data_IF_600147174891
#
_entry.id   IF_600147174891
#
_cell.length_a   1.000
_cell.length_b   1.000
_cell.length_c   1.000
_cell.angle_alpha   90.00
_cell.angle_beta   90.00
_cell.angle_gamma   90.00
#
_symmetry.space_group_name_H-M   'P 1'
#
loop_
_entity.id
_entity.type
_entity.pdbx_description
1 polymer ?
#
# COMPACT_ATOMS: atom_id res chain seq x y z
N UNK A 1 -20.11 78.60 -30.18
CA UNK A 1 -20.23 77.17 -30.65
C UNK A 1 -19.99 75.82 -29.80
N UNK A 2 -21.22 75.88 -28.90
CA UNK A 2 -21.03 74.58 -27.66
C UNK A 2 -21.28 73.41 -28.81
N UNK A 3 -20.00 72.18 -28.98
CA UNK A 3 -19.86 71.16 -29.61
C UNK A 3 -21.21 70.15 -28.41
N UNK A 4 -22.17 69.38 -29.16
CA UNK A 4 -22.63 68.89 -28.32
C UNK A 4 -22.38 68.00 -27.82
N UNK A 5 -22.30 67.71 -26.65
CA UNK A 5 -21.64 67.05 -25.59
C UNK A 5 -22.07 65.66 -25.56
N UNK A 6 -21.13 64.42 -26.18
CA UNK A 6 -21.25 63.04 -26.31
C UNK A 6 -22.65 62.18 -25.60
N UNK A 7 -23.88 61.81 -25.93
CA UNK A 7 -24.80 61.26 -25.33
C UNK A 7 -24.58 60.46 -24.45
N UNK A 8 -23.10 59.47 -23.65
CA UNK A 8 -22.67 58.83 -22.93
C UNK A 8 -22.68 59.66 -21.92
N UNK A 9 -21.77 61.29 -22.08
CA UNK A 9 -21.97 62.59 -21.31
C UNK A 9 -23.35 62.61 -19.93
N UNK A 10 -24.58 62.62 -20.89
CA UNK A 10 -25.82 62.55 -20.44
C UNK A 10 -25.94 61.82 -19.59
N UNK A 11 -26.24 60.56 -19.94
CA UNK A 11 -26.47 59.60 -19.30
C UNK A 11 -25.31 59.20 -18.26
N UNK A 12 -24.28 59.57 -17.97
CA UNK A 12 -23.19 59.64 -16.81
C UNK A 12 -23.76 60.82 -15.91
N UNK A 13 -23.83 61.68 -16.47
CA UNK A 13 -24.34 62.98 -15.16
C UNK A 13 -25.52 62.41 -14.60
N UNK A 14 -26.79 62.03 -15.20
CA UNK A 14 -27.61 61.05 -14.50
C UNK A 14 -27.37 59.56 -13.65
N UNK A 15 -26.71 58.89 -14.03
CA UNK A 15 -25.91 58.19 -12.74
C UNK A 15 -25.25 58.90 -11.72
N UNK A 16 -24.33 59.69 -11.93
CA UNK A 16 -23.62 60.55 -10.71
C UNK A 16 -25.03 61.27 -10.08
N UNK A 17 -25.88 61.92 -10.49
CA UNK A 17 -26.68 62.59 -9.50
C UNK A 17 -27.45 61.80 -8.81
N UNK A 18 -28.00 60.58 -9.67
CA UNK A 18 -28.36 59.63 -8.81
C UNK A 18 -27.06 58.80 -7.47
N UNK A 19 -26.26 59.17 -7.27
CA UNK A 19 -25.26 58.78 -6.43
C UNK A 19 -24.35 57.79 -6.96
N UNK A 20 -24.49 56.93 -8.65
CA UNK A 20 -24.44 55.71 -8.72
C UNK A 20 -22.75 55.94 -9.80
N UNK A 21 -21.95 56.33 -8.78
CA UNK A 21 -20.58 56.68 -9.57
C UNK A 21 -19.80 55.65 -10.35
N UNK A 22 -20.22 54.12 -9.98
CA UNK A 22 -19.52 52.88 -11.06
C UNK A 22 -19.82 52.95 -12.08
N UNK A 23 -21.56 53.44 -12.14
CA UNK A 23 -22.35 52.87 -13.46
C UNK A 23 -21.94 54.22 -14.06
N UNK A 24 -21.57 55.61 -13.64
CA UNK A 24 -21.31 56.51 -14.60
C UNK A 24 -19.98 56.56 -14.90
N UNK A 25 -18.81 55.63 -14.38
CA UNK A 25 -17.39 55.37 -14.65
C UNK A 25 -17.83 54.29 -15.98
N UNK A 26 -18.29 53.14 -15.97
CA UNK A 26 -18.18 52.38 -17.16
C UNK A 26 -18.78 52.53 -18.25
N UNK A 27 -20.05 53.40 -18.27
CA UNK A 27 -20.53 54.25 -19.23
C UNK A 27 -19.71 55.13 -19.65
N UNK A 28 -18.62 56.24 -19.01
CA UNK A 28 -18.05 56.87 -19.40
C UNK A 28 -16.33 56.21 -20.33
N UNK A 29 -16.06 55.26 -19.49
CA UNK A 29 -14.79 54.21 -19.94
C UNK A 29 -15.54 53.70 -21.16
N UNK A 30 -16.65 53.41 -21.16
CA UNK A 30 -17.29 52.73 -22.73
C UNK A 30 -17.55 53.50 -24.03
N UNK A 31 -17.55 54.73 -23.44
CA UNK A 31 -17.68 55.84 -25.27
C UNK A 31 -16.35 55.51 -25.95
N UNK A 32 -16.81 56.09 -26.99
CA UNK A 32 -15.55 56.10 -28.25
C UNK A 32 -15.67 57.68 -28.46
N UNK A 33 -15.68 58.15 -27.35
CA UNK A 33 -15.32 59.92 -27.36
C UNK A 33 -14.43 60.19 -26.86
N UNK A 34 -13.53 59.15 -25.80
CA UNK A 34 -12.80 59.39 -24.52
C UNK A 34 -11.87 60.47 -24.18
N UNK A 35 -11.69 60.99 -25.52
CA UNK A 35 -10.36 62.16 -25.54
C UNK A 35 -11.33 63.37 -25.44
N UNK A 36 -12.88 63.31 -25.58
CA UNK A 36 -13.33 64.64 -25.47
C UNK A 36 -13.88 65.12 -24.09
N UNK A 37 -13.39 66.81 -23.99
CA UNK A 37 -12.71 67.48 -22.87
C UNK A 37 -14.14 67.07 -21.74
N UNK A 38 -15.25 66.75 -22.27
CA UNK A 38 -16.44 67.03 -21.25
C UNK A 38 -16.63 65.56 -20.71
N UNK A 39 -16.11 64.40 -21.40
CA UNK A 39 -15.60 62.88 -21.19
C UNK A 39 -14.58 63.04 -19.77
N UNK A 40 -13.80 63.68 -20.35
CA UNK A 40 -12.37 63.46 -19.42
C UNK A 40 -12.77 64.55 -18.13
N UNK A 41 -13.51 64.79 -18.23
CA UNK A 41 -14.12 65.95 -17.38
C UNK A 41 -14.76 65.45 -15.86
N UNK A 42 -15.88 64.54 -16.64
CA UNK A 42 -16.79 63.71 -15.61
C UNK A 42 -16.16 62.35 -15.60
N UNK A 43 -14.92 61.92 -16.27
CA UNK A 43 -14.37 60.82 -15.60
C UNK A 43 -13.55 61.10 -14.56
N UNK A 44 -12.93 62.32 -14.58
CA UNK A 44 -12.27 62.99 -13.24
C UNK A 44 -13.21 62.67 -11.87
N UNK A 45 -14.16 63.81 -12.16
CA UNK A 45 -15.52 63.93 -11.52
C UNK A 45 -15.67 62.78 -10.94
N UNK A 46 -16.19 61.61 -11.55
CA UNK A 46 -16.79 59.95 -10.98
C UNK A 46 -15.42 59.32 -10.31
N UNK A 47 -13.95 59.67 -11.27
CA UNK A 47 -13.09 58.83 -10.23
C UNK A 47 -13.21 59.32 -8.51
N UNK A 48 -13.00 60.84 -8.42
CA UNK A 48 -13.14 61.56 -6.73
C UNK A 48 -14.26 60.97 -6.04
N UNK A 49 -15.61 60.64 -6.83
CA UNK A 49 -16.83 60.12 -5.77
C UNK A 49 -16.05 58.27 -5.50
N UNK A 50 -15.54 57.58 -6.78
CA UNK A 50 -15.37 56.51 -6.50
C UNK A 50 -14.05 56.28 -5.44
N UNK A 51 -13.40 57.16 -5.35
CA UNK A 51 -12.41 57.12 -4.04
C UNK A 51 -13.15 57.48 -2.65
N UNK A 52 -14.09 58.41 -2.86
CA UNK A 52 -14.56 58.84 -1.35
C UNK A 52 -15.55 57.44 -0.92
N UNK A 53 -16.25 57.26 -2.06
CA UNK A 53 -16.71 55.25 -1.66
C UNK A 53 -15.99 54.34 -1.44
N UNK A 54 -14.48 54.37 -2.15
CA UNK A 54 -13.51 53.21 -1.63
C UNK A 54 -13.70 53.64 0.06
N UNK A 55 -13.43 54.72 0.47
CA UNK A 55 -13.11 55.23 1.48
C UNK A 55 -13.88 55.02 2.81
N UNK A 56 -15.11 55.13 2.39
CA UNK A 56 -16.54 54.72 3.07
C UNK A 56 -16.40 53.24 3.40
N UNK A 57 -16.37 52.31 2.05
CA UNK A 57 -16.58 51.25 2.06
C UNK A 57 -15.12 50.52 3.13
N UNK A 58 -13.72 51.20 2.98
CA UNK A 58 -12.98 50.51 3.71
C UNK A 58 -12.62 50.89 5.00
N UNK A 59 -13.58 52.14 5.74
CA UNK A 59 -13.94 52.67 6.93
C UNK A 59 -15.06 51.48 7.37
N UNK A 60 -15.75 50.67 6.74
CA UNK A 60 -17.31 49.84 7.16
C UNK A 60 -16.33 47.97 6.49
N UNK A 61 -14.85 48.38 6.34
CA UNK A 61 -14.30 46.61 6.69
C UNK A 61 -14.65 46.00 5.39
N UNK A 62 -15.46 46.69 4.33
CA UNK A 62 -15.56 45.98 3.01
C UNK A 62 -14.47 46.30 2.08
N UNK A 63 -13.00 45.38 2.29
CA UNK A 63 -12.15 45.54 1.82
C UNK A 63 -11.96 45.46 0.36
N UNK A 64 -13.04 43.99 -0.38
CA UNK A 64 -13.11 43.64 -1.19
C UNK A 64 -14.02 44.82 -2.14
N UNK A 65 -14.90 45.56 -2.08
CA UNK A 65 -15.79 46.36 -2.55
C UNK A 65 -14.61 47.77 -2.70
N UNK A 66 -14.20 47.89 -1.61
CA UNK A 66 -13.28 49.22 -1.52
C UNK A 66 -12.14 49.54 -2.55
N UNK A 67 -11.69 47.97 -2.87
CA UNK A 67 -10.72 47.20 -3.40
C UNK A 67 -11.32 47.57 -5.48
N UNK A 68 -12.40 47.12 -5.36
CA UNK A 68 -12.73 47.12 -6.61
C UNK A 68 -13.31 48.57 -7.07
N UNK A 69 -13.76 49.44 -5.69
CA UNK A 69 -14.40 51.17 -5.97
C UNK A 69 -12.74 51.45 -6.69
N UNK A 70 -11.88 51.84 -5.69
CA UNK A 70 -10.34 52.24 -5.94
C UNK A 70 -9.83 52.39 -7.15
N UNK A 71 -9.87 50.74 -7.41
CA UNK A 71 -9.41 50.43 -8.43
C UNK A 71 -10.16 50.70 -10.06
N UNK A 72 -11.40 51.25 -10.31
CA UNK A 72 -12.26 51.62 -10.97
C UNK A 72 -12.18 53.19 -10.78
N UNK A 73 -12.19 54.15 -10.09
CA UNK A 73 -11.88 54.94 -9.79
C UNK A 73 -10.04 55.51 -10.37
N UNK A 74 -9.50 54.67 -10.57
CA UNK A 74 -7.92 54.45 -10.89
C UNK A 74 -7.79 54.09 -13.01
N UNK A 75 -8.69 54.38 -12.92
CA UNK A 75 -9.52 53.96 -14.50
C UNK A 75 -9.89 55.20 -14.65
N UNK A 76 -10.59 55.70 -14.38
CA UNK A 76 -11.18 57.04 -14.45
C UNK A 76 -9.94 58.18 -14.72
N UNK A 77 -9.18 58.09 -13.39
CA UNK A 77 -7.94 59.25 -13.73
C UNK A 77 -6.68 58.80 -12.58
N UNK A 78 -5.85 59.53 -12.83
CA UNK A 78 -4.39 59.06 -12.34
C UNK A 78 -4.59 59.51 -10.87
N UNK A 79 -4.59 58.48 -9.62
CA UNK A 79 -5.12 58.62 -8.24
C UNK A 79 -3.79 59.73 -8.03
N UNK A 80 -4.04 60.43 -7.04
CA UNK A 80 -3.09 61.42 -6.39
C UNK A 80 -3.66 61.80 -5.08
N UNK A 81 -2.52 62.16 -4.21
CA UNK A 81 -2.64 62.36 -2.91
C UNK A 81 -3.36 61.33 -2.04
N UNK A 82 -4.52 61.45 -1.57
CA UNK A 82 -5.46 60.82 -0.27
C UNK A 82 -5.38 59.46 -0.95
N UNK A 83 -6.13 59.70 -2.30
CA UNK A 83 -6.93 58.20 -2.75
C UNK A 83 -5.46 57.15 -3.27
N UNK A 84 -4.37 57.76 -3.53
CA UNK A 84 -3.20 56.71 -3.30
C UNK A 84 -2.71 55.80 -2.10
N UNK A 85 -2.92 56.82 -1.62
CA UNK A 85 -2.61 56.23 -0.37
C UNK A 85 -3.65 55.25 0.37
N UNK A 86 -4.66 55.92 0.26
CA UNK A 86 -6.11 54.38 0.40
C UNK A 86 -5.70 53.23 -0.06
N UNK A 87 -4.89 53.44 -1.67
CA UNK A 87 -4.89 52.03 -2.70
C UNK A 87 -3.82 51.41 -2.23
N UNK A 88 -3.15 52.01 -1.30
CA UNK A 88 -1.82 51.47 -0.92
C UNK A 88 -2.52 50.35 0.79
N UNK A 89 -2.93 51.43 1.31
CA UNK A 89 -3.65 50.98 2.67
C UNK A 89 -4.55 49.97 2.64
N UNK A 90 -5.38 49.67 1.75
CA UNK A 90 -6.86 48.22 0.95
C UNK A 90 -5.44 47.54 0.41
N UNK A 91 -4.75 47.81 -0.06
CA UNK A 91 -3.70 46.49 -0.51
C UNK A 91 -2.63 46.11 0.12
N UNK A 92 -2.54 46.95 1.44
CA UNK A 92 -1.78 46.09 2.74
C UNK A 92 -2.62 45.29 3.59
N UNK A 93 -3.62 45.47 3.62
CA UNK A 93 -4.60 45.27 4.24
C UNK A 93 -5.32 43.73 3.49
N UNK A 94 -5.64 43.87 2.25
CA UNK A 94 -5.86 42.30 1.86
C UNK A 94 -4.51 41.37 1.58
N UNK A 95 -3.31 42.00 1.25
CA UNK A 95 -2.40 41.02 1.91
C UNK A 95 -2.08 40.50 3.22
N UNK A 96 -2.37 41.18 3.91
CA UNK A 96 -2.55 40.95 5.29
C UNK A 96 -3.68 39.38 5.99
N UNK A 97 -4.87 39.70 4.89
CA UNK A 97 -5.91 39.03 5.35
C UNK A 97 -5.71 37.88 4.36
N UNK A 98 -4.80 37.49 3.32
CA UNK A 98 -4.37 36.45 2.36
C UNK A 98 -3.07 35.71 3.22
N UNK A 99 -2.17 36.37 3.83
CA UNK A 99 -1.07 36.16 4.70
C UNK A 99 -1.88 35.41 5.68
N UNK A 100 -2.62 35.90 6.53
CA UNK A 100 -3.56 35.39 7.60
C UNK A 100 -4.33 33.73 7.50
N UNK A 101 -4.97 33.96 5.80
CA UNK A 101 -5.75 33.15 5.61
C UNK A 101 -4.69 31.98 5.28
N UNK A 102 -3.38 32.26 4.15
CA UNK A 102 -2.57 30.64 4.22
C UNK A 102 -2.17 30.68 5.45
N UNK A 103 -1.63 31.21 6.10
CA UNK A 103 -1.50 30.88 7.48
C UNK A 103 -2.13 29.51 8.61
N UNK A 104 -3.23 30.19 8.31
CA UNK A 104 -5.03 29.36 9.02
C UNK A 104 -4.56 28.12 8.44
N UNK A 105 -4.75 27.76 6.95
CA UNK A 105 -4.71 27.05 5.79
C UNK A 105 -3.68 25.91 6.42
N UNK A 106 -2.24 26.53 6.42
CA UNK A 106 -0.80 25.64 6.30
C UNK A 106 -0.76 25.07 8.12
N UNK A 107 -1.83 25.85 8.79
CA UNK A 107 -1.72 25.38 10.68
C UNK A 107 -2.88 24.55 10.66
N UNK A 108 -4.24 24.12 9.73
CA UNK A 108 -4.74 22.69 9.35
C UNK A 108 -4.30 21.88 8.90
N UNK A 109 -3.32 21.32 7.51
CA UNK A 109 -2.75 20.96 7.23
C UNK A 109 -1.95 19.98 8.01
N UNK A 110 -1.37 21.08 8.54
CA UNK A 110 -0.26 20.28 9.67
C UNK A 110 -0.86 19.73 11.14
N UNK A 111 -2.09 20.01 11.73
CA UNK A 111 -2.57 19.36 12.36
C UNK A 111 -3.38 18.32 12.31
N UNK A 112 -3.81 18.35 10.58
CA UNK A 112 -3.86 16.90 10.18
C UNK A 112 -2.85 15.65 10.06
N UNK A 113 -1.93 16.28 9.80
CA UNK A 113 -0.72 15.77 9.43
C UNK A 113 -0.48 14.71 10.75
N UNK A 114 -0.11 15.56 11.66
CA UNK A 114 0.08 15.16 13.23
C UNK A 114 -0.64 14.18 13.60
N UNK A 115 -2.22 14.47 13.32
CA UNK A 115 -3.46 13.19 13.72
C UNK A 115 -3.07 12.43 12.37
N UNK A 116 -2.57 12.57 11.42
CA UNK A 116 -2.11 11.00 10.66
C UNK A 116 -1.43 10.24 11.33
N UNK A 117 -0.43 10.63 11.74
CA UNK A 117 0.69 10.10 12.51
C UNK A 117 0.34 10.05 14.17
N UNK A 118 -0.61 9.63 14.35
CA UNK A 118 -1.55 9.48 16.07
C UNK A 118 -0.94 10.00 16.52
N UNK A 119 -0.55 11.67 16.39
CA UNK A 119 0.23 12.81 17.68
C UNK A 119 -1.24 13.50 17.79
N UNK A 120 -2.17 12.89 18.34
CA UNK A 120 -3.93 13.61 18.39
C UNK A 120 -3.64 14.86 19.60
N UNK A 121 -3.00 14.83 20.68
CA UNK A 121 -2.43 16.16 21.58
C UNK A 121 -2.06 17.29 20.66
N UNK A 122 -1.07 17.04 20.01
CA UNK A 122 -0.10 18.18 19.89
C UNK A 122 -1.18 18.80 18.59
N UNK A 123 -1.70 17.82 17.69
CA UNK A 123 -2.97 18.62 16.59
C UNK A 123 -4.05 19.36 17.13
N UNK A 124 -4.75 18.96 18.78
CA UNK A 124 -5.60 19.61 19.45
C UNK A 124 -5.07 21.00 19.73
N UNK A 125 -3.94 20.91 20.65
CA UNK A 125 -2.79 21.79 20.79
C UNK A 125 -2.73 22.82 19.52
N UNK A 126 -2.42 22.86 18.51
CA UNK A 126 -2.51 23.32 17.47
C UNK A 126 -3.56 24.22 16.99
N UNK A 127 -4.61 23.48 16.89
CA UNK A 127 -5.69 23.94 16.36
C UNK A 127 -6.60 24.76 17.78
N UNK A 128 -6.28 24.70 18.58
CA UNK A 128 -6.66 26.20 20.32
C UNK A 128 -6.10 26.93 19.88
N UNK A 129 -4.67 26.79 18.84
CA UNK A 129 -4.25 28.24 18.83
C UNK A 129 -4.63 29.10 17.33
N UNK A 130 -5.67 28.25 16.66
CA UNK A 130 -6.12 28.97 15.67
C UNK A 130 -7.23 29.78 16.10
N UNK A 131 -8.21 29.41 17.46
CA UNK A 131 -9.16 30.03 17.33
C UNK A 131 -10.68 29.37 16.95
N UNK A 132 -11.85 30.04 17.46
CA UNK A 132 -12.80 29.65 16.66
C UNK A 132 -13.50 29.74 15.48
N UNK A 133 -12.33 29.29 14.73
CA UNK A 133 -12.79 29.13 12.97
C UNK A 133 -13.69 28.10 13.11
N UNK A 134 -14.65 27.98 11.98
CA UNK A 134 -15.56 26.77 11.63
C UNK A 134 -14.69 25.42 11.25
N UNK A 135 -13.79 25.82 10.31
CA UNK A 135 -13.21 24.29 9.89
C UNK A 135 -12.23 23.84 10.87
N UNK A 136 -11.66 24.88 11.90
CA UNK A 136 -10.50 24.17 12.86
C UNK A 136 -11.42 23.67 13.98
N UNK A 137 -12.88 23.67 14.34
CA UNK A 137 -13.83 23.09 14.92
C UNK A 137 -14.47 21.69 14.54
N UNK A 138 -14.84 21.92 12.91
CA UNK A 138 -15.09 20.60 12.35
C UNK A 138 -13.69 19.69 12.41
N UNK A 139 -12.48 19.87 12.30
CA UNK A 139 -11.02 19.26 12.35
C UNK A 139 -11.22 18.35 13.84
N UNK A 140 -11.19 19.49 15.08
CA UNK A 140 -11.02 18.97 16.60
C UNK A 140 -12.19 18.09 16.66
N UNK A 141 -13.22 18.27 16.31
CA UNK A 141 -14.27 17.55 16.73
C UNK A 141 -13.90 15.83 15.80
N UNK A 142 -13.47 16.18 14.47
CA UNK A 142 -12.41 14.70 13.63
C UNK A 142 -11.27 13.81 14.48
N UNK A 143 -10.52 15.14 15.05
CA UNK A 143 -9.81 14.52 15.72
C UNK A 143 -9.85 13.72 17.08
N UNK A 144 -11.13 14.49 17.70
CA UNK A 144 -10.88 13.92 19.24
C UNK A 144 -11.83 12.53 18.83
N UNK A 145 -13.03 12.42 17.87
CA UNK A 145 -13.30 11.10 17.94
C UNK A 145 -12.86 9.88 17.49
N UNK A 146 -11.42 9.96 16.53
CA UNK A 146 -10.43 9.73 16.00
C UNK A 146 -9.36 8.98 17.44
N UNK A 147 -8.99 9.97 17.96
CA UNK A 147 -8.43 9.95 19.35
C UNK A 147 -9.25 8.72 20.20
N UNK A 148 -10.95 8.72 20.60
CA UNK A 148 -11.32 7.87 21.13
C UNK A 148 -11.46 7.03 20.80
N UNK A 149 -11.80 6.58 19.67
CA UNK A 149 -11.36 5.21 18.78
C UNK A 149 -10.36 4.78 19.59
N UNK A 150 -8.91 5.02 18.88
CA UNK A 150 -7.92 4.68 19.12
C UNK A 150 -7.36 3.98 20.88
N UNK A 151 -8.02 5.12 21.50
CA UNK A 151 -8.19 5.05 23.39
C UNK A 151 -8.95 3.76 23.68
N UNK A 152 -9.98 3.58 22.82
CA UNK A 152 -10.52 2.34 23.07
C UNK A 152 -10.26 1.17 23.35
N UNK A 153 -9.75 1.38 21.71
CA UNK A 153 -8.84 -0.08 21.25
C UNK A 153 -7.86 -0.39 22.11
N UNK A 154 -7.13 0.25 22.09
CA UNK A 154 -5.85 -0.04 23.03
C UNK A 154 -6.20 -0.69 24.25
N UNK A 155 -7.47 -0.01 25.13
CA UNK A 155 -8.01 -0.28 26.12
C UNK A 155 -8.50 -1.95 25.76
N UNK A 156 -9.25 -2.00 25.36
CA UNK A 156 -9.39 -3.60 24.62
C UNK A 156 -8.43 -4.20 24.48
N UNK A 157 -7.91 -4.02 23.97
CA UNK A 157 -6.43 -4.79 23.58
C UNK A 157 -5.64 -5.25 24.87
N UNK A 158 -5.46 -4.24 25.78
CA UNK A 158 -5.27 -4.48 26.66
C UNK A 158 -5.73 -5.20 27.77
N UNK A 159 -7.08 -4.84 28.02
CA UNK A 159 -8.16 -6.04 28.56
C UNK A 159 -8.64 -7.67 28.07
N UNK A 160 -7.94 -7.42 26.77
CA UNK A 160 -8.04 -9.39 26.50
C UNK A 160 -6.92 -9.43 26.76
N UNK A 161 -5.61 -9.33 27.03
CA UNK A 161 -4.00 -9.54 27.20
C UNK A 161 -3.88 -9.94 28.57
N UNK A 162 -4.88 -9.23 29.76
CA UNK A 162 -5.01 -9.20 31.05
C UNK A 162 -5.73 -10.80 31.33
N UNK A 163 -6.84 -11.20 30.58
CA UNK A 163 -7.86 -11.58 30.23
C UNK A 163 -7.17 -13.21 29.37
N UNK A 164 -6.21 -13.41 28.81
CA UNK A 164 -4.98 -14.26 28.19
C UNK A 164 -6.05 -14.96 26.92
N UNK A 165 -6.99 -13.64 25.94
CA UNK A 165 -7.69 -13.73 25.31
C UNK A 165 -6.55 -13.36 24.18
N UNK A 166 -5.41 -13.98 23.73
CA UNK A 166 -4.36 -13.71 22.80
C UNK A 166 -5.15 -13.33 21.44
N UNK A 167 -6.06 -13.68 21.21
CA UNK A 167 -6.46 -13.60 19.01
C UNK A 167 -7.45 -12.29 19.04
N UNK A 168 -8.04 -11.99 20.83
CA UNK A 168 -8.78 -11.24 20.46
C UNK A 168 -8.30 -9.65 20.98
N UNK A 169 -6.87 -9.63 21.57
CA UNK A 169 -6.16 -8.66 21.84
C UNK A 169 -5.25 -8.28 20.49
N UNK A 170 -5.28 -9.37 19.43
CA UNK A 170 -4.42 -8.72 18.35
C UNK A 170 -5.60 -8.17 17.58
N UNK A 171 -6.50 -8.57 17.33
CA UNK A 171 -7.46 -7.95 16.40
C UNK A 171 -7.91 -6.61 17.17
N UNK A 172 -7.58 -6.32 18.43
CA UNK A 172 -7.74 -5.03 18.84
C UNK A 172 -6.77 -3.91 18.26
N UNK A 173 -5.61 -4.78 18.42
CA UNK A 173 -4.15 -3.89 17.91
C UNK A 173 -4.30 -4.09 16.86
N UNK A 174 -4.67 -5.02 15.97
CA UNK A 174 -4.49 -4.33 14.61
C UNK A 174 -5.88 -3.13 14.21
N UNK A 175 -6.90 -2.90 15.17
CA UNK A 175 -7.43 -1.39 14.67
C UNK A 175 -7.29 -0.27 15.27
N UNK A 176 -6.72 -0.62 16.47
CA UNK A 176 -5.49 0.46 16.61
C UNK A 176 -4.36 0.94 15.85
N UNK A 177 -3.74 -0.02 15.39
CA UNK A 177 -2.84 0.45 13.86
C UNK A 177 -3.27 1.11 12.97
N UNK A 178 -4.70 0.71 12.61
CA UNK A 178 -4.93 1.40 11.69
C UNK A 178 -5.71 3.07 11.43
N UNK A 179 -5.59 3.13 12.88
CA UNK A 179 -6.09 4.48 13.48
C UNK A 179 -4.86 5.26 13.69
N UNK A 180 -3.43 4.76 14.13
CA UNK A 180 -2.70 5.39 14.59
C UNK A 180 -1.74 4.87 14.22
N UNK A 181 -0.88 4.46 13.19
CA UNK A 181 0.18 3.45 12.61
C UNK A 181 1.20 3.53 13.49
N UNK A 182 2.25 4.88 13.56
CA UNK A 182 3.14 5.14 14.07
C UNK A 182 3.16 5.74 16.04
N UNK A 183 2.24 5.40 16.45
CA UNK A 183 2.09 5.44 17.93
C UNK A 183 2.92 4.66 18.56
N UNK A 184 3.72 4.86 19.83
CA UNK A 184 4.75 4.75 20.56
C UNK A 184 4.12 3.32 21.25
N UNK A 185 2.91 3.51 21.58
CA UNK A 185 2.18 2.66 22.78
C UNK A 185 1.50 1.30 22.19
N UNK A 186 1.47 1.71 20.37
CA UNK A 186 1.53 0.09 19.72
C UNK A 186 2.62 -0.62 19.55
N UNK A 187 3.66 -0.10 19.82
CA UNK A 187 5.02 -0.50 19.54
C UNK A 187 5.14 -1.94 20.51
N UNK A 188 4.92 -1.22 21.98
CA UNK A 188 4.63 -1.98 23.49
C UNK A 188 3.86 -2.47 23.40
N UNK A 189 2.85 -2.44 22.92
CA UNK A 189 1.71 -3.74 23.00
C UNK A 189 1.85 -4.92 21.70
N UNK A 190 2.27 -4.18 20.82
CA UNK A 190 2.75 -5.25 19.61
C UNK A 190 3.53 -6.23 20.39
N UNK A 191 4.43 -5.96 21.29
CA UNK A 191 5.56 -6.98 21.71
C UNK A 191 4.46 -7.75 22.75
N UNK A 192 3.71 -7.47 23.62
CA UNK A 192 2.35 -7.84 24.64
C UNK A 192 1.50 -8.77 23.50
N UNK A 193 1.20 -8.68 22.55
CA UNK A 193 0.57 -9.47 21.77
C UNK A 193 1.17 -10.72 21.10
N UNK A 194 2.24 -10.55 20.40
CA UNK A 194 3.17 -11.36 20.09
C UNK A 194 3.70 -12.38 21.18
N UNK A 195 3.70 -12.03 22.49
CA UNK A 195 4.23 -12.95 23.60
C UNK A 195 2.67 -14.22 23.97
N UNK A 196 1.64 -13.39 23.72
CA UNK A 196 -0.04 -13.90 24.45
C UNK A 196 0.10 -14.85 23.62
N UNK A 197 0.07 -14.89 22.07
CA UNK A 197 -0.18 -15.40 20.96
C UNK A 197 0.76 -16.54 21.06
N UNK A 198 2.01 -16.67 21.23
CA UNK A 198 2.91 -17.26 21.13
C UNK A 198 2.43 -18.58 22.47
N UNK A 199 2.23 -18.35 23.49
CA UNK A 199 1.77 -18.78 24.90
C UNK A 199 0.34 -19.58 24.37
N UNK A 200 -0.25 -19.09 23.68
CA UNK A 200 -1.58 -19.54 23.58
C UNK A 200 -1.27 -21.03 22.55
N UNK A 201 -0.43 -20.49 21.61
CA UNK A 201 -0.07 -22.05 20.77
C UNK A 201 0.60 -23.20 20.98
N UNK A 202 0.74 -23.05 22.37
CA UNK A 202 1.10 -24.55 22.82
C UNK A 202 2.18 -25.74 22.74
N UNK A 203 3.21 -25.08 22.76
CA UNK A 203 4.39 -25.67 22.42
C UNK A 203 5.03 -24.80 20.96
N UNK A 204 5.71 -23.78 21.24
CA UNK A 204 6.34 -23.32 20.23
C UNK A 204 7.69 -24.73 19.52
N UNK A 205 7.61 -24.95 18.81
CA UNK A 205 8.51 -25.38 17.76
C UNK A 205 9.63 -24.10 17.32
N UNK A 206 10.79 -23.88 18.22
CA UNK A 206 11.60 -23.19 17.94
C UNK A 206 11.77 -22.86 16.28
N UNK A 207 11.69 -21.33 16.03
CA UNK A 207 11.49 -21.06 14.97
C UNK A 207 13.15 -21.14 14.89
N UNK A 208 13.37 -21.75 13.90
CA UNK A 208 14.74 -21.25 13.00
C UNK A 208 14.99 -20.42 11.53
N UNK A 209 16.02 -19.79 11.54
CA UNK A 209 16.05 -18.73 10.00
C UNK A 209 16.33 -19.80 9.26
N UNK A 210 16.03 -19.87 8.15
CA UNK A 210 16.25 -20.42 7.24
C UNK A 210 17.79 -20.14 6.40
N UNK A 211 18.89 -20.65 6.93
CA UNK A 211 20.26 -20.65 6.42
C UNK A 211 21.03 -21.69 5.74
N UNK A 212 20.53 -22.85 5.49
CA UNK A 212 21.17 -24.14 4.96
C UNK A 212 20.22 -24.44 3.77
N UNK A 213 21.20 -24.28 2.47
CA UNK A 213 19.97 -24.90 1.36
C UNK A 213 19.78 -26.10 1.12
N UNK A 214 20.14 -26.96 2.12
CA UNK A 214 19.26 -27.87 2.11
C UNK A 214 18.43 -28.18 2.89
N UNK A 215 17.74 -27.11 3.39
CA UNK A 215 16.61 -26.82 4.04
C UNK A 215 14.96 -26.58 3.04
N UNK A 216 14.19 -27.64 3.47
CA UNK A 216 12.93 -27.50 2.74
C UNK A 216 12.20 -26.97 3.53
N UNK A 217 11.20 -25.95 3.16
CA UNK A 217 9.61 -25.18 3.67
C UNK A 217 8.42 -25.97 2.61
N UNK A 218 7.44 -25.33 3.04
CA UNK A 218 5.99 -25.35 2.49
C UNK A 218 5.90 -23.57 3.04
N UNK A 219 5.78 -23.25 1.34
CA UNK A 219 4.96 -22.10 1.05
C UNK A 219 3.64 -21.57 0.93
N UNK A 220 3.03 -21.90 2.25
CA UNK A 220 1.56 -21.97 2.06
C UNK A 220 1.27 -23.40 1.52
N UNK A 221 -0.23 -23.04 0.93
CA UNK A 221 -0.18 -24.30 -0.27
C UNK A 221 0.41 -23.73 -1.48
N UNK A 222 1.01 -22.96 -1.80
CA UNK A 222 1.54 -22.58 -3.08
C UNK A 222 2.52 -23.19 -3.69
N UNK A 223 3.45 -23.81 -2.74
CA UNK A 223 4.64 -24.93 -3.54
C UNK A 223 5.38 -25.25 -1.90
N UNK A 224 5.96 -26.42 -2.04
CA UNK A 224 7.32 -26.93 -1.36
C UNK A 224 8.22 -26.24 -2.17
N UNK A 225 8.94 -25.79 -1.51
CA UNK A 225 10.77 -24.80 -1.82
C UNK A 225 11.59 -26.01 -1.49
N UNK A 226 12.43 -25.95 -2.51
CA UNK A 226 13.32 -27.03 -2.14
C UNK A 226 14.76 -26.18 -3.10
N UNK A 227 16.03 -25.52 -1.95
CA UNK A 227 17.01 -25.20 -2.51
C UNK A 227 18.28 -26.11 -1.96
N UNK A 228 18.19 -27.36 -2.44
CA UNK A 228 19.64 -27.97 -2.51
C UNK A 228 20.07 -27.95 -4.05
N UNK A 229 21.16 -28.14 -4.20
CA UNK A 229 21.97 -28.27 -5.44
C UNK A 229 21.52 -29.58 -6.05
N UNK A 230 20.63 -31.01 -4.80
CA UNK A 230 20.64 -31.83 -5.31
C UNK A 230 19.44 -32.19 -4.52
N UNK A 231 18.25 -32.58 -5.94
CA UNK A 231 16.89 -32.62 -5.41
C UNK A 231 16.22 -33.70 -5.88
N UNK A 232 16.46 -35.00 -4.72
CA UNK A 232 15.77 -36.35 -5.10
C UNK A 232 14.41 -36.23 -4.76
N UNK A 233 13.89 -36.99 -5.83
CA UNK A 233 11.94 -37.11 -5.65
C UNK A 233 12.02 -38.15 -5.97
N UNK A 234 10.92 -39.13 -4.64
CA UNK A 234 10.32 -40.49 -4.24
C UNK A 234 9.30 -40.56 -3.32
N UNK A 235 9.09 -41.46 -2.91
CA UNK A 235 8.23 -42.44 -2.27
C UNK A 235 8.46 -41.51 -0.38
N UNK A 236 7.58 -41.10 0.20
CA UNK A 236 7.83 -40.80 1.21
C UNK A 236 8.48 -41.96 2.39
N UNK A 237 9.20 -43.03 1.83
CA UNK A 237 8.89 -43.39 2.79
C UNK A 237 10.83 -43.94 2.54
N UNK A 238 11.33 -43.39 1.11
CA UNK A 238 12.69 -42.90 0.64
C UNK A 238 13.35 -42.68 2.09
N UNK A 239 14.76 -42.69 2.62
CA UNK A 239 15.55 -41.90 2.68
C UNK A 239 16.61 -41.19 1.47
N UNK A 240 16.76 -39.68 2.42
CA UNK A 240 17.32 -38.42 0.83
C UNK A 240 16.21 -37.92 0.48
N UNK A 241 14.79 -38.63 0.23
CA UNK A 241 13.91 -37.80 -0.58
C UNK A 241 13.04 -36.23 0.04
N UNK A 242 13.64 -35.52 -0.78
CA UNK A 242 13.30 -34.19 -1.29
C UNK A 242 12.02 -33.66 -1.25
N UNK A 243 11.36 -34.04 -2.07
CA UNK A 243 10.25 -34.11 -2.94
C UNK A 243 9.01 -35.69 -3.12
N UNK A 244 8.49 -36.01 -1.71
CA UNK A 244 8.01 -36.78 -1.46
C UNK A 244 6.85 -36.57 -2.24
N UNK A 245 6.35 -37.62 -3.08
CA UNK A 245 4.92 -38.22 -3.96
C UNK A 245 4.24 -39.21 -3.52
N UNK A 246 3.32 -39.12 -3.57
CA UNK A 246 2.05 -40.25 -3.63
C UNK A 246 2.17 -41.33 -5.03
N UNK A 247 2.66 -42.13 -4.84
CA UNK A 247 2.34 -43.05 -6.43
C UNK A 247 3.21 -44.04 -6.67
N UNK A 248 3.08 -44.52 -7.48
CA UNK A 248 3.87 -46.05 -7.98
C UNK A 248 5.60 -45.40 -7.90
N UNK A 249 6.32 -45.10 -7.17
CA UNK A 249 7.68 -44.39 -7.44
C UNK A 249 8.70 -45.11 -6.58
N UNK A 250 9.44 -45.55 -6.66
CA UNK A 250 10.60 -45.89 -5.77
C UNK A 250 10.97 -44.98 -4.46
N UNK A 251 11.53 -45.42 -3.25
CA UNK A 251 12.25 -44.46 -2.65
C UNK A 251 12.83 -43.42 -3.01
N UNK A 252 13.94 -43.50 -3.68
CA UNK A 252 14.59 -42.86 -4.41
C UNK A 252 14.34 -42.97 -5.89
N UNK A 253 13.61 -42.01 -6.59
CA UNK A 253 13.06 -42.74 -7.93
C UNK A 253 14.08 -41.61 -9.17
N UNK A 254 14.11 -40.40 -9.14
CA UNK A 254 14.72 -39.39 -9.81
C UNK A 254 15.38 -38.43 -9.25
N UNK A 255 16.78 -37.93 -9.43
CA UNK A 255 17.40 -36.68 -9.14
C UNK A 255 17.78 -35.45 -9.42
N UNK A 256 16.99 -34.57 -9.27
CA UNK A 256 17.42 -32.97 -10.13
C UNK A 256 18.50 -32.71 -9.81
N UNK A 257 19.56 -32.41 -10.52
CA UNK A 257 21.06 -31.61 -10.28
C UNK A 257 21.23 -30.14 -10.87
N UNK A 258 21.63 -29.48 -10.03
CA UNK A 258 21.75 -27.84 -11.09
C UNK A 258 23.57 -27.61 -10.97
N UNK A 259 23.92 -27.58 -12.16
CA UNK A 259 25.28 -27.24 -12.74
C UNK A 259 25.11 -26.09 -13.31
N UNK A 260 26.31 -25.77 -13.67
CA UNK A 260 26.72 -23.81 -14.26
C UNK A 260 25.50 -23.51 -15.38
N UNK A 261 25.29 -24.94 -15.75
CA UNK A 261 24.81 -24.77 -17.42
C UNK A 261 23.13 -24.88 -17.29
N UNK A 262 22.74 -25.31 -16.32
CA UNK A 262 21.33 -25.68 -16.04
C UNK A 262 20.59 -26.35 -15.04
N UNK A 263 19.73 -27.08 -15.25
CA UNK A 263 19.42 -27.97 -14.30
C UNK A 263 19.12 -29.27 -15.41
N UNK A 264 19.36 -30.40 -14.75
CA UNK A 264 19.20 -32.18 -15.18
C UNK A 264 18.55 -32.84 -14.65
N UNK A 265 18.40 -33.68 -15.03
CA UNK A 265 17.43 -34.94 -14.20
C UNK A 265 18.59 -36.64 -14.60
N UNK A 266 18.25 -37.03 -13.60
CA UNK A 266 18.87 -38.46 -13.50
C UNK A 266 18.15 -39.49 -13.32
N UNK A 267 17.73 -40.47 -13.88
CA UNK A 267 17.24 -41.64 -12.98
C UNK A 267 17.68 -42.64 -11.66
N UNK A 268 17.29 -42.83 -10.54
CA UNK A 268 17.78 -43.39 -9.65
C UNK A 268 17.49 -44.75 -10.05
N UNK A 269 18.13 -45.94 -9.46
CA UNK A 269 18.57 -46.85 -9.40
C UNK A 269 17.92 -47.67 -8.56
N UNK A 270 16.67 -48.76 -8.99
CA UNK A 270 15.46 -49.87 -8.22
C UNK A 270 16.11 -50.41 -7.58
N UNK A 271 15.73 -51.16 -7.23
CA UNK A 271 16.13 -52.48 -6.11
C UNK A 271 16.76 -53.60 -6.36
N UNK A 272 16.15 -53.56 -7.76
CA UNK A 272 17.09 -54.82 -8.38
C UNK A 272 18.61 -53.91 -9.17
N UNK A 273 19.22 -52.66 -9.14
CA UNK A 273 19.63 -51.96 -9.96
C UNK A 273 19.78 -51.66 -10.86
N UNK A 274 18.14 -51.52 -11.71
CA UNK A 274 17.62 -50.70 -12.82
C UNK A 274 17.61 -49.56 -13.06
N UNK A 275 17.71 -48.56 -13.72
CA UNK A 275 17.09 -47.42 -13.80
C UNK A 275 15.49 -47.17 -13.49
N UNK A 276 15.26 -46.48 -12.73
CA UNK A 276 13.75 -45.82 -12.50
C UNK A 276 13.25 -45.60 -13.85
N UNK A 277 11.81 -45.77 -14.19
CA UNK A 277 11.57 -44.90 -15.08
C UNK A 277 10.81 -43.75 -14.92
N UNK A 278 12.17 -42.68 -15.65
CA UNK A 278 11.96 -41.77 -16.20
C UNK A 278 12.05 -41.36 -17.21
N UNK A 279 10.84 -40.21 -17.58
CA UNK A 279 10.80 -39.84 -19.53
C UNK A 279 10.71 -38.44 -19.00
N UNK A 280 11.41 -37.79 -20.24
CA UNK A 280 11.35 -36.62 -20.32
C UNK A 280 11.16 -36.28 -22.02
N UNK A 281 10.04 -35.55 -22.20
CA UNK A 281 9.24 -36.07 -23.30
C UNK A 281 8.90 -37.25 -24.39
N UNK A 282 8.39 -38.08 -23.59
CA UNK A 282 8.39 -39.55 -23.88
C UNK A 282 9.70 -40.27 -24.43
N UNK A 283 10.64 -39.77 -23.88
CA UNK A 283 12.21 -40.61 -24.33
C UNK A 283 12.58 -40.77 -22.79
N UNK A 284 13.09 -42.14 -22.65
CA UNK A 284 13.52 -42.33 -21.26
C UNK A 284 15.10 -41.70 -20.89
N UNK A 285 15.24 -41.75 -19.88
CA UNK A 285 16.25 -41.22 -19.02
C UNK A 285 17.46 -42.20 -18.49
N UNK A 286 17.91 -42.50 -19.53
CA UNK A 286 19.05 -43.88 -19.30
C UNK A 286 20.32 -43.57 -18.24
N UNK A 287 20.57 -42.16 -18.92
CA UNK A 287 22.17 -41.13 -18.21
C UNK A 287 21.02 -39.93 -18.15
N UNK A 288 22.26 -38.95 -17.10
CA UNK A 288 21.99 -37.56 -17.04
C UNK A 288 21.44 -36.72 -18.24
N UNK A 289 20.14 -36.06 -18.35
CA UNK A 289 19.72 -35.09 -19.22
C UNK A 289 19.48 -34.15 -18.84
N UNK A 290 19.56 -32.98 -19.39
CA UNK A 290 19.63 -31.80 -19.74
C UNK A 290 18.14 -31.07 -19.87
N UNK A 291 17.67 -30.40 -18.83
CA UNK A 291 15.95 -30.08 -18.80
C UNK A 291 16.20 -28.42 -19.31
N UNK A 292 15.16 -28.39 -20.33
CA UNK A 292 14.86 -27.13 -20.74
C UNK A 292 13.37 -26.65 -20.30
N UNK A 293 12.88 -25.02 -21.06
CA UNK A 293 11.57 -24.80 -20.36
C UNK A 293 10.69 -25.72 -21.25
N UNK A 294 9.73 -25.92 -20.42
CA UNK A 294 8.10 -26.43 -21.35
C UNK A 294 8.42 -28.04 -22.07
N UNK A 295 9.40 -28.83 -21.23
CA UNK A 295 9.71 -29.93 -20.95
C UNK A 295 8.87 -30.91 -20.24
N UNK A 296 8.04 -31.82 -20.61
CA UNK A 296 7.39 -33.11 -19.60
C UNK A 296 8.16 -34.19 -19.01
N UNK A 297 8.12 -33.96 -17.63
CA UNK A 297 9.08 -35.22 -16.95
C UNK A 297 8.10 -36.06 -16.52
N UNK A 298 7.83 -37.38 -16.55
CA UNK A 298 6.90 -38.57 -16.32
C UNK A 298 8.00 -39.65 -15.42
N UNK A 299 7.11 -39.62 -13.96
CA UNK A 299 7.91 -40.72 -12.99
C UNK A 299 7.38 -41.59 -13.08
N UNK A 300 7.46 -43.07 -13.01
CA UNK A 300 6.19 -44.22 -13.18
C UNK A 300 5.98 -44.68 -13.94
N UNK A 301 5.12 -43.28 -14.46
CA UNK A 301 4.13 -43.25 -15.50
C UNK A 301 3.75 -42.15 -15.35
N UNK A 302 2.34 -42.03 -16.55
CA UNK A 302 1.48 -40.69 -17.07
C UNK A 302 0.76 -40.29 -15.54
N UNK A 303 0.36 -41.00 -14.29
CA UNK A 303 0.01 -40.47 -13.36
C UNK A 303 0.89 -39.03 -12.79
N UNK A 304 1.83 -39.53 -12.57
CA UNK A 304 3.33 -38.27 -11.85
C UNK A 304 3.84 -37.63 -13.37
N UNK A 305 3.30 -36.69 -13.74
CA UNK A 305 3.47 -35.54 -14.81
C UNK A 305 3.63 -34.62 -13.99
N UNK A 306 5.44 -34.28 -15.04
CA UNK A 306 5.07 -32.63 -14.26
C UNK A 306 5.83 -31.97 -15.49
N UNK A 307 5.48 -30.87 -15.77
CA UNK A 307 6.48 -29.30 -17.05
C UNK A 307 7.30 -28.88 -16.09
N UNK A 308 8.34 -29.04 -16.34
CA UNK A 308 9.09 -27.91 -15.84
C UNK A 308 9.60 -26.61 -16.63
N UNK A 309 9.31 -25.44 -15.79
CA UNK A 309 9.40 -24.61 -16.03
C UNK A 309 10.75 -23.39 -15.82
N UNK A 310 11.02 -22.75 -16.62
CA UNK A 310 12.12 -21.15 -16.42
C UNK A 310 11.50 -20.05 -16.68
N UNK A 311 10.60 -19.71 -15.91
CA UNK A 311 9.54 -18.30 -16.33
C UNK A 311 10.09 -17.02 -15.96
N UNK A 312 11.04 -16.98 -15.24
CA UNK A 312 12.27 -15.77 -15.14
C UNK A 312 13.24 -15.76 -15.67
N UNK A 313 13.16 -14.93 -17.38
CA UNK A 313 14.96 -14.86 -17.77
C UNK A 313 15.77 -14.84 -16.56
N UNK A 314 16.85 -15.37 -16.96
CA UNK A 314 18.34 -15.07 -16.18
C UNK A 314 17.64 -15.53 -14.99
N UNK A 315 16.53 -15.89 -14.42
CA UNK A 315 17.09 -16.88 -13.36
C UNK A 315 17.20 -18.05 -13.39
N UNK A 316 17.51 -18.97 -12.80
CA UNK A 316 17.90 -20.10 -12.56
C UNK A 316 16.94 -21.07 -11.08
N UNK A 317 16.36 -20.14 -11.05
CA UNK A 317 15.69 -20.66 -10.30
C UNK A 317 14.01 -21.58 -10.89
N UNK A 318 13.23 -22.89 -10.99
CA UNK A 318 13.14 -23.69 -11.84
C UNK A 318 11.65 -24.08 -10.84
N UNK A 319 10.33 -24.19 -11.51
CA UNK A 319 9.70 -24.73 -11.02
C UNK A 319 9.02 -25.79 -11.80
N UNK A 320 8.33 -27.03 -10.90
CA UNK A 320 7.90 -28.25 -11.08
C UNK A 320 6.44 -28.28 -11.64
N UNK A 321 6.44 -27.89 -12.41
CA UNK A 321 3.98 -27.80 -12.47
C UNK A 321 3.19 -29.37 -13.06
N UNK A 322 2.41 -29.43 -11.92
CA UNK A 322 1.99 -30.84 -12.28
C UNK A 322 1.26 -30.18 -13.98
N UNK A 323 1.67 -31.05 -14.75
CA UNK A 323 0.63 -31.56 -16.49
C UNK A 323 -0.63 -31.65 -16.16
N UNK A 324 -0.90 -31.49 -17.18
CA UNK A 324 -2.50 -31.01 -17.48
C UNK A 324 -3.08 -32.78 -17.51
N UNK A 325 -3.74 -32.60 -16.31
CA UNK A 325 -4.39 -34.55 -16.10
C UNK A 325 -3.53 -35.39 -15.31
N UNK A 326 -2.18 -35.03 -14.81
CA UNK A 326 -1.67 -35.28 -13.78
C UNK A 326 -2.23 -35.88 -12.75
N UNK A 327 -2.25 -37.38 -11.55
CA UNK A 327 -2.69 -37.14 -10.13
C UNK A 327 -1.83 -36.94 -9.29
N UNK A 328 -0.65 -36.14 -9.59
CA UNK A 328 0.50 -36.36 -8.40
C UNK A 328 0.57 -34.84 -7.76
N UNK A 329 0.68 -35.94 -6.60
CA UNK A 329 0.03 -35.51 -5.00
C UNK A 329 1.78 -35.27 -4.17
N UNK A 330 1.94 -34.35 -3.84
CA UNK A 330 3.25 -34.09 -3.21
C UNK A 330 2.11 -34.23 -1.38
N UNK A 331 3.06 -35.32 -0.98
CA UNK A 331 3.00 -35.57 0.14
C UNK A 331 3.52 -34.84 1.38
N UNK A 332 2.76 -34.19 2.14
CA UNK A 332 3.14 -33.56 3.29
C UNK A 332 2.23 -34.12 4.68
N UNK A 333 3.12 -34.40 5.96
CA UNK A 333 2.27 -34.71 7.07
C UNK A 333 1.12 -33.77 7.60
N UNK A 334 1.66 -32.47 7.35
CA UNK A 334 0.63 -30.96 7.43
C UNK A 334 -0.63 -31.02 6.65
N UNK A 335 -0.73 -32.15 6.03
CA UNK A 335 -2.14 -32.20 5.31
C UNK A 335 -1.74 -31.03 4.20
N UNK A 336 -1.35 -30.37 4.49
CA UNK A 336 -1.38 -29.42 3.15
C UNK A 336 -0.44 -30.08 2.13
N UNK A 337 -1.23 -29.48 0.79
CA UNK A 337 -0.87 -30.40 -0.64
C UNK A 337 -0.53 -29.62 -1.83
N UNK A 338 1.15 -28.63 -1.61
CA UNK A 338 1.20 -27.70 -2.65
C UNK A 338 0.73 -28.29 -3.72
N UNK A 339 0.65 -28.12 -4.89
CA UNK A 339 0.38 -28.31 -6.10
C UNK A 339 1.43 -28.17 -7.08
N UNK A 340 2.56 -27.73 -6.45
CA UNK A 340 4.22 -27.42 -7.42
C UNK A 340 4.97 -27.80 -6.23
N UNK A 341 6.26 -27.57 -7.31
CA UNK A 341 7.66 -27.97 -6.07
C UNK A 341 8.30 -26.16 -7.08
N UNK A 342 9.11 -25.55 -5.98
CA UNK A 342 10.08 -24.64 -6.31
C UNK A 342 11.21 -24.99 -6.04
N UNK A 343 12.10 -24.99 -7.30
CA UNK A 343 13.74 -26.05 -7.08
C UNK A 343 14.66 -23.98 -7.36
N UNK A 344 14.29 -23.54 -5.77
CA UNK A 344 14.99 -22.88 -5.40
C UNK A 344 16.39 -22.31 -5.72
N UNK A 345 17.19 -21.79 -6.40
CA UNK A 345 18.76 -21.34 -6.70
C UNK A 345 19.10 -19.81 -5.99
N UNK A 346 18.79 -18.53 -6.45
CA UNK A 346 19.09 -17.62 -5.71
C UNK A 346 18.12 -16.87 -5.66
N UNK A 347 16.61 -16.61 -6.33
CA UNK A 347 16.03 -16.01 -6.09
C UNK A 347 14.52 -16.45 -6.53
N UNK A 348 13.10 -16.58 -5.72
CA UNK A 348 11.49 -17.48 -5.93
C UNK A 348 11.17 -15.87 -6.34
N UNK A 349 10.72 -15.73 -7.15
CA UNK A 349 9.90 -14.10 -7.15
C UNK A 349 8.58 -14.80 -7.64
N UNK A 350 7.52 -13.81 -6.98
CA UNK A 350 5.87 -14.02 -7.09
C UNK A 350 5.34 -12.71 -6.92
N UNK A 351 4.39 -12.85 -8.13
CA UNK A 351 3.68 -11.44 -8.37
C UNK A 351 2.14 -11.72 -9.20
N UNK A 352 1.33 -10.89 -9.15
CA UNK A 352 0.01 -11.10 -9.55
C UNK A 352 -0.32 -11.86 -11.05
N UNK A 353 0.73 -11.15 -11.73
CA UNK A 353 0.52 -11.11 -13.36
C UNK A 353 2.31 -11.45 -13.73
N UNK A 354 2.43 -11.59 -14.97
CA UNK A 354 3.55 -11.67 -16.08
C UNK A 354 4.81 -12.75 -15.46
N UNK A 355 5.84 -12.25 -15.72
CA UNK A 355 6.67 -13.02 -15.51
C UNK A 355 7.59 -13.15 -14.27
N UNK A 356 6.81 -14.44 -13.69
CA UNK A 356 7.07 -15.05 -12.37
C UNK A 356 7.41 -16.18 -12.14
N UNK A 357 8.12 -16.58 -11.24
CA UNK A 357 8.07 -17.97 -10.43
C UNK A 357 6.85 -18.99 -10.07
N UNK A 358 6.56 -17.70 -9.64
CA UNK A 358 4.90 -17.75 -8.87
C UNK A 358 3.82 -17.06 -9.30
N UNK A 359 2.68 -17.29 -9.65
CA UNK A 359 1.80 -15.99 -9.96
C UNK A 359 1.05 -16.49 -9.09
N UNK A 360 0.16 -15.33 -8.04
CA UNK A 360 -0.96 -15.34 -7.50
C UNK A 360 -1.18 -14.28 -7.64
N UNK A 361 -2.38 -14.18 -8.36
CA UNK A 361 -3.34 -13.19 -8.54
C UNK A 361 -3.95 -11.97 -7.73
N UNK A 362 -4.09 -12.76 -6.86
CA UNK A 362 -4.58 -12.14 -4.87
C UNK A 362 -3.35 -11.28 -4.21
N UNK A 363 -2.25 -11.50 -4.96
CA UNK A 363 -0.74 -10.73 -4.28
C UNK A 363 -1.08 -9.29 -4.11
N UNK A 364 -1.14 -8.80 -2.56
CA UNK A 364 -1.51 -7.43 -2.33
C UNK A 364 -0.04 -6.33 -2.84
N UNK A 365 1.18 -6.51 -3.74
CA UNK A 365 2.15 -6.08 -3.51
C UNK A 365 2.21 -6.22 -5.09
N UNK A 366 2.91 -5.16 -5.09
CA UNK A 366 3.94 -5.64 -7.25
C UNK A 366 4.87 -7.08 -7.23
N UNK A 367 5.72 -7.39 -6.03
CA UNK A 367 6.00 -8.14 -6.66
C UNK A 367 6.50 -8.35 -4.77
N UNK A 368 6.67 -10.13 -4.27
CA UNK A 368 7.53 -10.55 -3.37
C UNK A 368 8.56 -10.92 -3.95
N UNK A 369 9.81 -11.39 -3.42
CA UNK A 369 11.42 -11.99 -3.58
C UNK A 369 11.63 -12.73 -2.44
N UNK A 370 11.60 -14.27 -2.43
CA UNK A 370 12.63 -14.90 -1.53
C UNK A 370 13.95 -15.13 -1.86
N UNK A 371 14.65 -14.17 -1.50
CA UNK A 371 16.34 -14.66 -1.88
C UNK A 371 17.52 -15.45 -1.24
N UNK A 372 18.46 -15.45 -1.37
CA UNK A 372 19.75 -16.22 -0.23
C UNK A 372 20.12 -14.85 -0.82
N UNK A 373 20.33 -14.30 0.57
CA UNK A 373 21.97 -13.12 0.82
C UNK A 373 22.46 -13.56 2.21
N UNK A 374 23.92 -13.69 1.79
CA UNK A 374 24.95 -13.95 2.98
C UNK A 374 24.36 -15.17 3.29
N UNK A 375 24.33 -15.95 3.15
CA UNK A 375 24.01 -17.41 3.52
C UNK A 375 23.05 -17.69 4.31
N UNK A 376 21.81 -16.62 3.89
CA UNK A 376 20.46 -16.91 5.01
C UNK A 376 19.16 -16.00 3.46
N UNK A 377 18.46 -17.00 3.97
CA UNK A 377 17.10 -16.66 2.91
C UNK A 377 16.29 -15.66 3.56
N UNK A 378 16.11 -14.89 3.03
CA UNK A 378 15.56 -13.10 3.34
C UNK A 378 14.16 -12.76 2.15
N UNK A 379 13.10 -12.55 2.60
CA UNK A 379 11.94 -11.95 1.64
C UNK A 379 11.82 -10.29 1.64
N UNK A 380 11.65 -9.66 0.29
CA UNK A 380 11.60 -8.54 0.34
C UNK A 380 10.34 -8.27 -0.78
N UNK A 381 9.64 -7.00 -0.61
CA UNK A 381 8.71 -6.51 -1.45
C UNK A 381 8.81 -5.06 -1.72
N UNK A 382 7.98 -5.42 -2.77
CA UNK A 382 8.20 -4.21 -3.83
C UNK A 382 6.06 -3.74 -4.07
N UNK A 383 5.97 -2.42 -3.19
CA UNK A 383 4.90 -1.92 -3.82
C UNK A 383 3.96 -1.97 -2.50
N UNK A 384 4.25 -2.60 -1.59
CA UNK A 384 3.72 -3.45 0.24
C UNK A 384 4.51 -2.97 1.24
N UNK A 385 3.85 -3.90 1.99
CA UNK A 385 4.88 -3.59 3.57
C UNK A 385 4.57 -5.49 4.17
N UNK A 386 6.24 -6.52 4.04
CA UNK A 386 6.29 -7.77 4.26
C UNK A 386 6.55 -7.30 5.80
N UNK A 387 5.66 -7.97 7.03
CA UNK A 387 6.14 -8.31 7.80
C UNK A 387 6.24 -9.79 7.76
N UNK A 388 7.33 -10.45 9.07
CA UNK A 388 7.58 -12.03 9.21
C UNK A 388 6.75 -11.72 10.86
N UNK A 389 5.60 -12.79 10.64
CA UNK A 389 5.18 -13.11 12.42
C UNK A 389 5.69 -14.59 13.02
N UNK A 390 7.10 -14.82 13.60
CA UNK A 390 7.67 -15.87 14.08
C UNK A 390 6.91 -15.84 15.24
N UNK A 391 6.54 -17.43 15.43
CA UNK A 391 5.73 -18.19 16.77
C UNK A 391 6.64 -17.86 18.06
N UNK A 392 6.48 -16.75 18.99
CA UNK A 392 7.39 -16.96 20.39
C UNK A 392 8.25 -15.16 19.83
N UNK A 393 8.09 -14.80 18.92
CA UNK A 393 9.39 -13.51 18.77
C UNK A 393 8.50 -12.50 18.61
N UNK A 394 8.64 -11.44 19.38
CA UNK A 394 8.82 -10.32 18.33
C UNK A 394 9.63 -9.69 17.68
N UNK A 395 8.83 -9.58 16.37
CA UNK A 395 9.87 -8.77 15.30
C UNK A 395 10.18 -7.20 14.95
N UNK A 396 11.07 -6.82 15.08
CA UNK A 396 11.18 -5.17 14.23
C UNK A 396 11.03 -5.02 12.82
N UNK A 397 10.43 -4.51 12.24
CA UNK A 397 10.24 -3.81 11.02
C UNK A 397 11.59 -4.10 9.80
N UNK A 398 12.43 -3.84 10.45
CA UNK A 398 13.68 -4.10 9.72
C UNK A 398 14.29 -6.08 9.57
N UNK A 399 13.46 -6.72 10.34
CA UNK A 399 14.18 -8.22 9.89
C UNK A 399 13.49 -9.13 8.78
N UNK A 400 14.48 -9.00 8.17
CA UNK A 400 13.95 -9.93 6.80
C UNK A 400 14.14 -11.37 6.25
N UNK A 401 14.31 -11.69 7.33
CA UNK A 401 14.95 -12.82 7.14
C UNK A 401 13.61 -13.79 7.10
N UNK A 402 13.58 -15.44 6.12
CA UNK A 402 13.26 -15.96 6.36
C UNK A 402 12.82 -17.28 7.37
N UNK A 403 12.06 -17.87 8.05
CA UNK A 403 11.81 -18.62 9.36
C UNK A 403 11.18 -19.69 9.21
N UNK A 404 11.13 -21.16 9.77
CA UNK A 404 10.96 -21.93 10.05
C UNK A 404 10.42 -22.49 11.34
N UNK A 405 9.32 -22.54 12.22
CA UNK A 405 7.89 -22.27 11.03
C UNK A 405 7.82 -20.46 11.50
N UNK A 406 7.11 -19.65 10.63
CA UNK A 406 7.19 -18.17 10.57
C UNK A 406 5.79 -18.16 9.65
N UNK A 407 5.15 -16.98 9.63
CA UNK A 407 3.99 -16.15 8.65
C UNK A 407 4.65 -15.30 8.02
N UNK A 408 4.41 -15.25 6.98
CA UNK A 408 5.16 -13.75 6.14
C UNK A 408 3.38 -13.00 5.73
N UNK A 409 3.52 -11.98 6.70
CA UNK A 409 2.04 -11.28 6.06
C UNK A 409 2.59 -9.92 5.33
N UNK A 410 2.04 -10.01 4.35
CA UNK A 410 1.61 -9.23 3.30
C UNK A 410 1.17 -8.05 3.17
N UNK A 411 1.06 -6.91 3.23
CA UNK A 411 -0.02 -5.44 2.99
C UNK A 411 0.06 -4.37 1.73
N UNK A 412 -0.82 -4.48 1.35
CA UNK A 412 -0.75 -3.23 -0.12
C UNK A 412 -0.10 -2.11 0.55
N UNK A 413 0.64 -1.37 -0.25
CA UNK A 413 0.95 -0.36 -0.69
C UNK A 413 1.42 -0.14 -2.18
N UNK A 414 0.28 -0.50 -2.78
CA UNK A 414 0.05 -0.21 -4.29
C UNK A 414 -0.43 1.42 -4.83
N UNK A 415 0.59 1.47 -5.61
CA UNK A 415 -0.35 3.42 -6.13
C UNK A 415 -1.22 3.07 -7.01
N UNK A 416 -2.39 4.01 -7.26
CA UNK A 416 -3.35 4.10 -7.70
C UNK A 416 -3.30 3.47 -9.34
N UNK A 417 -2.58 3.92 -10.45
CA UNK A 417 -2.10 3.24 -11.68
C UNK A 417 -2.09 1.66 -11.73
N UNK A 418 -1.02 1.36 -10.33
CA UNK A 418 -1.21 -0.20 -10.10
C UNK A 418 -2.48 -0.97 -9.95
N UNK A 419 -2.96 -0.05 -9.33
CA UNK A 419 -4.53 -0.47 -8.87
C UNK A 419 -5.67 -0.60 -10.27
N UNK A 420 -5.30 0.65 -10.58
CA UNK A 420 -6.27 0.21 -11.77
C UNK A 420 -5.64 -0.39 -13.05
N UNK A 421 -4.57 -0.85 -13.06
CA UNK A 421 -3.85 -1.67 -13.86
C UNK A 421 -4.66 -2.63 -13.73
N UNK A 422 -4.61 -3.49 -12.68
CA UNK A 422 -4.92 -4.84 -12.01
C UNK A 422 -6.46 -5.49 -12.21
N UNK A 423 -7.09 -4.29 -11.91
CA UNK A 423 -9.02 -4.14 -12.28
C UNK A 423 -8.83 -4.56 -13.58
N UNK A 424 -8.37 -3.86 -14.19
CA UNK A 424 -8.23 -4.26 -15.78
C UNK A 424 -7.87 -5.83 -16.28
N UNK A 425 -6.95 -5.96 -15.68
CA UNK A 425 -6.42 -7.23 -16.05
C UNK A 425 -7.47 -8.78 -14.79
N UNK A 426 -8.46 -8.24 -14.33
CA UNK A 426 -9.69 -8.78 -13.49
C UNK A 426 -8.51 -9.58 -12.16
N UNK A 427 -7.55 -8.95 -11.75
CA UNK A 427 -6.16 -9.34 -10.70
C UNK A 427 -6.44 -8.34 -9.59
N UNK A 428 -7.63 -8.48 -9.03
CA UNK A 428 -7.88 -7.39 -7.61
C UNK A 428 -6.80 -7.97 -6.50
N UNK A 429 -6.16 -7.05 -6.14
CA UNK A 429 -5.42 -7.31 -5.07
C UNK A 429 -6.23 -7.80 -3.22
N UNK A 430 -5.40 -8.47 -2.80
CA UNK A 430 -6.29 -9.12 -1.64
C UNK A 430 -6.04 -8.08 -0.42
N UNK A 431 -7.29 -7.55 0.39
CA UNK A 431 -6.25 -6.67 1.54
C UNK A 431 -5.14 -6.71 2.49
N UNK A 432 -5.00 -8.45 2.33
CA UNK A 432 -3.65 -8.86 3.25
C UNK A 432 -3.59 -10.25 2.31
N UNK A 433 -2.33 -10.56 2.39
CA UNK A 433 -1.89 -11.91 1.92
C UNK A 433 -0.75 -12.35 3.16
N UNK A 434 -1.45 -13.83 3.52
CA UNK A 434 -0.33 -14.31 5.25
C UNK A 434 -0.03 -15.76 4.20
N UNK A 435 1.41 -16.07 4.00
CA UNK A 435 1.99 -16.95 4.00
C UNK A 435 2.48 -18.01 4.94
N UNK A 436 2.44 -19.05 5.12
CA UNK A 436 2.84 -19.70 6.31
C UNK A 436 3.44 -20.53 5.59
N UNK A 437 4.71 -20.62 6.55
CA UNK A 437 6.27 -20.72 6.23
C UNK A 437 6.33 -22.37 7.18
N UNK A 438 6.20 -23.33 6.75
CA UNK A 438 6.26 -24.37 7.75
C UNK A 438 7.36 -25.50 7.04
N UNK A 439 7.67 -26.64 8.28
CA UNK A 439 8.39 -27.40 7.98
C UNK A 439 7.70 -28.33 7.43
N UNK A 440 7.50 -29.06 6.13
CA UNK A 440 7.12 -30.12 5.46
C UNK A 440 7.26 -31.73 6.07
N UNK A 441 7.91 -31.70 6.87
CA UNK A 441 8.09 -32.89 7.68
C UNK A 441 7.63 -32.85 9.35
N UNK A 442 7.21 -31.59 9.59
CA UNK A 442 6.77 -31.29 11.01
C UNK A 442 5.03 -31.95 11.03
N UNK A 443 4.90 -33.06 12.01
CA UNK A 443 3.57 -33.52 12.22
C UNK A 443 2.57 -32.30 12.59
N UNK A 444 1.41 -31.91 11.98
CA UNK A 444 0.32 -30.88 12.38
C UNK A 444 0.70 -31.60 14.31
N UNK A 445 1.23 -30.94 14.89
CA UNK A 445 0.88 -30.97 16.65
C UNK A 445 -0.90 -31.13 16.85
N UNK A 446 -0.90 -31.31 17.57
CA UNK A 446 -2.65 -31.87 17.83
C UNK A 446 -3.53 -30.42 18.38
N UNK A 447 -3.17 -29.54 17.91
CA UNK A 447 -4.11 -28.72 17.79
C UNK A 447 -5.47 -28.79 18.24
N UNK A 448 -5.97 -29.01 19.65
CA UNK A 448 -7.49 -29.23 19.91
C UNK A 448 -7.83 -28.64 18.98
N UNK A 449 -9.14 -28.91 18.11
CA UNK A 449 -9.76 -28.03 17.52
C UNK A 449 -11.18 -27.97 18.35
N UNK A 450 -10.67 -26.67 18.94
CA UNK A 450 -12.05 -26.04 19.08
C UNK A 450 -12.76 -25.44 18.18
N UNK A 451 -13.19 -26.34 17.57
CA UNK A 451 -14.52 -26.16 17.11
C UNK A 451 -16.10 -26.43 17.81
N UNK A 452 -16.58 -25.87 18.24
CA UNK A 452 -17.79 -25.74 18.43
C UNK A 452 -19.12 -25.75 17.78
N UNK A 453 -19.37 -26.99 17.32
CA UNK A 453 -20.72 -27.13 16.77
C UNK A 453 -21.42 -26.61 17.54
N UNK A 454 -21.99 -25.29 16.63
CA UNK A 454 -23.29 -24.73 17.22
C UNK A 454 -23.96 -26.02 16.17
N UNK A 455 -24.75 -26.66 17.03
CA UNK A 455 -26.01 -26.91 16.36
C UNK A 455 -27.34 -25.58 16.70
N UNK A 456 -27.87 -25.59 15.19
CA UNK A 456 -29.22 -25.21 14.87
C UNK A 456 -30.15 -26.53 15.44
N UNK A 457 -30.73 -26.15 16.46
CA UNK A 457 -32.19 -26.70 16.89
C UNK A 457 -33.14 -25.19 17.10
N UNK A 458 -33.89 -25.30 16.22
CA UNK A 458 -34.85 -24.99 15.96
C UNK A 458 -35.46 -24.43 14.22
#
# INVERSE_FOLDING_TARGET
MAWLDPPECVAARECLDRGNAAEAARVLLGSRYRQHRAVRKLLIDAGQRLAELAEEQFRERHLEAAASSIALAEQCAALGGRALALRQQISAALRKREQRRAWVAGRLEEAERLAGAGSFDSALDLLDKLGRGQQAAELRTMIEQRRARFRRHLGECRRCLEAGQAQAAHRHWQKARQVAPDDPELTELATAVARALAADSGGAAESLPVTDRAQRFLLGNLALVVSAGEVCVGTPRGDGVHVPILGRLHGRHAVFLRDPQGWQVAACRDRHGGPCTVLVDGQPVESVRRLHHGQRIELGGLACTWEFRLPVRASATAVLEPAPGSQLQIWTPAGMQPARVALLDDALVIRAAGAAHIVVPELPCKELILRWDRGRLTGQVEGGLLAVEIPGRTLTAEDKGVYIPSRLMIQPRLEEAELLGRMAAGCEPAEQLVLEIVDPLASPGRARSSFGLHGSSQ
#
